data_IF_906563476286
#
_entry.id   IF_906563476286
#
_cell.length_a   1.000
_cell.length_b   1.000
_cell.length_c   1.000
_cell.angle_alpha   90.00
_cell.angle_beta   90.00
_cell.angle_gamma   90.00
#
_symmetry.space_group_name_H-M   'P 1'
#
loop_
_entity.id
_entity.type
_entity.pdbx_description
1 polymer ?
#
# COMPACT_ATOMS: atom_id res chain seq x y z
N UNK A 1 -25.15 20.74 -13.43
CA UNK A 1 -26.05 22.23 -12.50
C UNK A 1 -26.81 22.50 -13.40
N UNK A 2 -28.55 22.08 -13.13
CA UNK A 2 -29.80 22.85 -14.29
C UNK A 2 -29.32 24.40 -14.77
N UNK A 3 -29.27 24.76 -15.39
CA UNK A 3 -29.45 25.91 -16.11
C UNK A 3 -30.60 27.12 -15.52
N UNK A 4 -31.19 26.63 -14.81
CA UNK A 4 -32.10 27.78 -13.59
C UNK A 4 -31.07 28.37 -12.46
N UNK A 5 -30.33 27.11 -12.33
CA UNK A 5 -29.82 28.34 -11.21
C UNK A 5 -28.58 29.05 -11.67
N UNK A 6 -27.83 28.85 -12.40
CA UNK A 6 -26.65 29.70 -13.60
C UNK A 6 -27.85 31.12 -13.47
N UNK A 7 -29.04 31.54 -13.45
CA UNK A 7 -29.38 33.07 -13.43
C UNK A 7 -29.64 33.48 -12.08
N UNK A 8 -30.50 32.31 -11.02
CA UNK A 8 -30.35 33.14 -9.98
C UNK A 8 -29.65 33.41 -9.28
N UNK A 9 -27.93 32.79 -9.31
CA UNK A 9 -26.74 33.28 -9.16
C UNK A 9 -26.27 34.45 -9.36
N UNK A 10 -26.23 34.79 -10.68
CA UNK A 10 -26.13 35.77 -11.55
C UNK A 10 -27.05 36.95 -11.06
N UNK A 11 -28.19 36.78 -10.64
CA UNK A 11 -29.32 38.16 -10.11
C UNK A 11 -28.22 38.27 -8.18
N UNK A 12 -28.01 37.56 -8.09
CA UNK A 12 -27.89 37.56 -6.18
C UNK A 12 -26.52 38.07 -6.27
N UNK A 13 -25.62 37.80 -6.89
CA UNK A 13 -24.18 38.25 -7.10
C UNK A 13 -24.47 39.63 -7.66
N UNK A 14 -24.88 40.13 -8.87
CA UNK A 14 -25.49 41.52 -9.26
C UNK A 14 -26.11 42.43 -8.17
N UNK A 15 -27.03 42.19 -7.03
CA UNK A 15 -27.63 42.86 -6.08
C UNK A 15 -26.48 42.85 -4.66
N UNK A 16 -25.29 42.00 -4.74
CA UNK A 16 -24.43 41.82 -3.45
C UNK A 16 -23.62 43.21 -4.30
N UNK A 17 -23.36 42.87 -5.43
CA UNK A 17 -22.37 43.88 -5.93
C UNK A 17 -22.72 45.37 -6.23
N UNK A 18 -24.00 45.82 -6.56
CA UNK A 18 -24.87 46.97 -6.39
C UNK A 18 -25.45 47.13 -5.20
N UNK A 19 -26.42 46.70 -4.53
CA UNK A 19 -27.19 46.32 -3.34
C UNK A 19 -26.57 46.63 -2.52
N UNK A 20 -25.26 46.25 -1.60
CA UNK A 20 -24.65 46.54 -0.69
C UNK A 20 -24.18 48.14 -0.80
N UNK A 21 -23.58 48.58 -1.78
CA UNK A 21 -22.99 49.60 -1.95
C UNK A 21 -24.33 50.90 -1.81
N UNK A 22 -25.23 50.40 -2.42
CA UNK A 22 -26.22 51.08 -2.09
C UNK A 22 -26.96 51.35 -0.99
N UNK A 23 -27.08 50.11 -0.24
CA UNK A 23 -27.76 49.89 1.23
C UNK A 23 -27.01 51.42 2.12
N UNK A 24 -25.40 51.04 1.93
CA UNK A 24 -24.51 51.79 2.59
C UNK A 24 -24.63 53.05 2.40
N UNK A 25 -24.69 53.43 1.37
CA UNK A 25 -24.75 55.34 0.85
C UNK A 25 -26.17 55.36 1.76
N UNK A 26 -27.11 54.76 1.61
CA UNK A 26 -28.66 55.02 1.97
C UNK A 26 -28.32 55.22 3.35
N UNK A 27 -28.00 54.11 4.38
CA UNK A 27 -27.99 54.28 5.88
C UNK A 27 -26.76 55.73 6.48
N UNK A 28 -25.76 55.95 5.24
CA UNK A 28 -24.85 57.06 5.44
C UNK A 28 -25.91 58.42 5.43
N UNK A 29 -26.53 58.64 4.36
CA UNK A 29 -27.41 59.50 4.14
C UNK A 29 -29.01 59.38 5.37
N UNK A 30 -29.31 58.31 5.76
CA UNK A 30 -30.59 58.60 6.54
C UNK A 30 -30.29 58.60 7.87
N UNK A 31 -28.87 57.73 8.57
CA UNK A 31 -28.92 57.53 9.88
C UNK A 31 -28.14 59.12 10.80
N UNK A 32 -27.06 59.41 9.33
CA UNK A 32 -26.12 60.66 9.75
C UNK A 32 -26.87 61.92 10.48
N UNK A 33 -28.28 62.27 10.01
CA UNK A 33 -28.63 63.35 10.05
C UNK A 33 -28.00 64.51 10.04
N UNK A 34 -26.84 64.50 9.10
CA UNK A 34 -25.94 65.46 8.55
C UNK A 34 -25.16 65.65 9.53
N UNK A 35 -24.41 65.08 10.32
CA UNK A 35 -23.30 64.95 11.66
C UNK A 35 -21.81 64.17 10.34
N UNK A 36 -22.25 63.44 9.77
CA UNK A 36 -21.18 63.26 8.99
C UNK A 36 -21.29 63.73 7.36
N UNK A 37 -20.19 64.09 6.72
CA UNK A 37 -20.20 64.40 5.47
C UNK A 37 -20.45 63.65 4.84
N UNK A 38 -20.80 63.39 3.72
CA UNK A 38 -21.06 62.58 2.27
C UNK A 38 -20.01 62.60 1.81
N UNK A 39 -19.54 60.93 2.09
CA UNK A 39 -17.57 60.83 1.40
C UNK A 39 -17.85 61.65 -0.03
N UNK A 40 -16.65 61.89 -0.15
CA UNK A 40 -16.21 62.73 -1.69
C UNK A 40 -16.42 61.63 -2.39
N UNK A 41 -16.11 62.19 -3.96
CA UNK A 41 -15.65 61.06 -5.41
C UNK A 41 -14.42 60.27 -5.29
N UNK A 42 -13.18 60.46 -4.27
CA UNK A 42 -12.41 59.74 -3.93
C UNK A 42 -12.46 58.91 -2.94
N UNK A 43 -12.76 58.86 -2.05
CA UNK A 43 -13.03 58.07 -0.75
C UNK A 43 -14.24 57.16 -1.79
N UNK A 44 -15.31 57.72 -2.21
CA UNK A 44 -16.52 56.53 -2.61
C UNK A 44 -15.69 56.17 -4.08
N UNK A 45 -15.05 56.14 -4.91
CA UNK A 45 -13.78 55.52 -5.47
C UNK A 45 -12.74 54.10 -4.80
N UNK A 46 -12.66 54.63 -3.65
CA UNK A 46 -11.42 54.19 -3.30
C UNK A 46 -11.94 52.89 -2.23
N UNK A 47 -13.25 53.15 -1.48
CA UNK A 47 -14.34 52.01 -1.31
C UNK A 47 -14.56 51.09 -2.41
N UNK A 48 -15.15 51.70 -3.65
CA UNK A 48 -15.36 50.53 -4.84
C UNK A 48 -14.38 49.98 -5.26
N UNK A 49 -12.99 50.40 -5.02
CA UNK A 49 -11.62 49.71 -5.52
C UNK A 49 -11.58 48.56 -4.49
N UNK A 50 -11.26 48.49 -3.09
CA UNK A 50 -11.41 47.82 -2.12
C UNK A 50 -12.67 47.22 -1.76
N UNK A 51 -13.67 47.20 -2.34
CA UNK A 51 -14.78 45.96 -2.30
C UNK A 51 -14.81 45.47 -3.52
N UNK A 52 -14.49 45.74 -4.81
CA UNK A 52 -14.34 44.52 -5.62
C UNK A 52 -13.23 44.04 -5.34
N UNK A 53 -12.39 44.52 -5.27
CA UNK A 53 -10.93 43.89 -5.01
C UNK A 53 -11.16 43.10 -4.16
N UNK A 54 -12.02 42.69 -2.79
CA UNK A 54 -12.10 41.68 -2.01
C UNK A 54 -13.41 40.57 -2.50
N UNK A 55 -14.27 41.14 -3.08
CA UNK A 55 -15.22 40.36 -4.32
C UNK A 55 -14.71 39.43 -5.20
N UNK A 56 -13.43 39.36 -5.94
CA UNK A 56 -12.81 38.55 -6.57
C UNK A 56 -11.44 37.82 -6.06
N UNK A 57 -10.87 38.49 -4.44
CA UNK A 57 -9.78 37.89 -3.97
C UNK A 57 -10.27 36.91 -3.05
N UNK A 58 -11.46 37.01 -2.75
CA UNK A 58 -11.90 36.02 -1.67
C UNK A 58 -12.47 35.01 -2.19
N UNK A 59 -13.15 34.66 -3.31
CA UNK A 59 -13.35 33.80 -4.00
C UNK A 59 -11.86 32.88 -4.49
N UNK A 60 -11.46 33.88 -5.36
CA UNK A 60 -9.62 33.37 -5.75
C UNK A 60 -8.65 32.61 -5.11
N UNK A 61 -8.66 34.04 -3.53
CA UNK A 61 -7.88 32.86 -2.57
C UNK A 61 -8.39 31.60 -1.99
N UNK A 62 -9.53 31.45 -2.00
CA UNK A 62 -10.33 30.09 -1.19
C UNK A 62 -10.25 29.15 -2.50
N UNK A 63 -10.72 29.16 -3.47
CA UNK A 63 -10.64 28.50 -4.92
C UNK A 63 -9.22 27.68 -4.71
N UNK A 64 -7.93 28.74 -4.35
CA UNK A 64 -6.59 28.24 -4.65
C UNK A 64 -6.36 27.50 -3.50
N UNK A 65 -6.90 27.78 -2.28
CA UNK A 65 -6.59 27.30 -1.10
C UNK A 65 -7.21 25.66 -0.94
N UNK A 66 -8.31 25.84 -1.92
CA UNK A 66 -8.95 24.31 -1.76
C UNK A 66 -8.37 23.57 -2.64
N UNK A 67 -7.83 23.64 -4.06
CA UNK A 67 -7.13 23.27 -4.96
C UNK A 67 -6.02 22.82 -4.60
N UNK A 68 -4.84 23.63 -3.95
CA UNK A 68 -3.94 23.06 -3.48
C UNK A 68 -4.27 22.14 -2.18
N UNK A 69 -4.93 22.22 -1.18
CA UNK A 69 -5.34 21.24 -0.02
C UNK A 69 -5.75 19.55 -0.99
N UNK A 70 -6.82 20.01 -1.92
CA UNK A 70 -7.23 18.79 -2.63
C UNK A 70 -6.20 17.84 -3.37
N UNK A 71 -4.98 19.17 -3.74
CA UNK A 71 -4.07 18.12 -4.69
C UNK A 71 -2.89 17.79 -3.81
N UNK A 72 -2.27 18.24 -2.68
CA UNK A 72 -1.82 17.94 -1.35
C UNK A 72 -2.44 16.78 -0.94
N UNK A 73 -3.95 16.45 -0.47
CA UNK A 73 -4.16 15.23 0.65
C UNK A 73 -4.19 14.39 -0.65
N UNK A 74 -4.32 14.33 -1.90
CA UNK A 74 -4.54 13.19 -3.15
C UNK A 74 -3.07 12.62 -3.30
N UNK A 75 -2.12 13.46 -3.61
CA UNK A 75 -0.68 13.23 -3.26
C UNK A 75 -0.38 12.52 -2.51
N UNK A 76 -0.14 12.93 -0.67
CA UNK A 76 -0.20 12.22 0.03
C UNK A 76 -0.69 10.48 0.25
N UNK A 77 -1.89 10.60 -0.42
CA UNK A 77 -3.22 9.51 -0.25
C UNK A 77 -2.45 8.49 -1.80
N UNK A 78 -1.39 8.87 -2.32
CA UNK A 78 -0.85 8.04 -3.32
C UNK A 78 0.53 7.81 -2.69
N UNK A 79 1.24 8.64 -2.44
CA UNK A 79 2.20 8.62 -1.71
C UNK A 79 2.20 7.21 -0.36
N UNK A 80 1.07 7.45 0.41
CA UNK A 80 1.40 6.43 1.65
C UNK A 80 0.64 5.25 0.91
N UNK A 81 0.07 4.64 -0.43
CA UNK A 81 -0.21 3.32 -0.63
C UNK A 81 1.33 2.91 -1.21
N UNK A 82 1.87 3.60 -2.15
CA UNK A 82 3.34 3.57 -2.33
C UNK A 82 4.43 2.57 -1.18
N UNK A 83 4.17 3.76 -0.21
CA UNK A 83 4.80 3.28 1.15
C UNK A 83 4.44 1.83 1.50
N UNK A 84 2.96 1.42 1.58
CA UNK A 84 2.22 0.01 1.67
C UNK A 84 2.56 -0.94 0.83
N UNK A 85 3.02 -0.79 -0.59
CA UNK A 85 3.34 -1.52 -1.23
C UNK A 85 4.90 -1.95 -1.58
N UNK A 86 5.66 -0.93 -0.98
CA UNK A 86 7.30 -1.05 -0.71
C UNK A 86 7.19 -2.09 0.52
N UNK A 87 6.26 -1.35 1.60
CA UNK A 87 6.34 -2.70 2.70
C UNK A 87 6.44 -4.17 2.21
N UNK A 88 5.23 -3.78 1.39
CA UNK A 88 5.21 -5.60 0.84
C UNK A 88 5.99 -6.12 0.16
N UNK A 89 6.43 -5.61 -0.57
CA UNK A 89 7.78 -6.13 -1.65
C UNK A 89 8.91 -6.46 -0.56
N UNK A 90 8.88 -5.46 0.42
CA UNK A 90 10.48 -5.69 1.50
C UNK A 90 10.01 -7.13 2.37
N UNK A 91 8.76 -7.55 2.85
CA UNK A 91 8.45 -8.57 3.10
C UNK A 91 8.60 -9.39 2.67
N UNK A 92 8.29 -9.47 1.42
CA UNK A 92 8.28 -10.83 0.15
C UNK A 92 9.31 -11.01 0.00
N UNK A 93 10.17 -9.79 -0.45
CA UNK A 93 12.10 -10.17 -0.84
C UNK A 93 12.57 -10.78 -0.06
N UNK A 94 12.37 -10.15 1.29
CA UNK A 94 13.05 -10.78 2.53
C UNK A 94 12.65 -12.28 2.91
N UNK A 95 11.58 -12.89 2.79
CA UNK A 95 11.23 -14.43 2.76
C UNK A 95 11.36 -14.94 1.97
N UNK A 96 11.37 -14.33 0.95
CA UNK A 96 12.11 -15.62 -0.51
C UNK A 96 13.30 -15.37 -0.43
N UNK A 97 14.36 -14.46 0.22
CA UNK A 97 15.85 -15.14 0.50
C UNK A 97 16.54 -15.54 1.81
N UNK A 98 15.10 -16.01 2.53
CA UNK A 98 15.37 -16.64 3.52
C UNK A 98 15.24 -18.32 2.96
N UNK A 99 14.45 -18.73 1.74
CA UNK A 99 14.24 -19.52 1.65
C UNK A 99 15.37 -20.07 0.26
N UNK A 100 15.67 -18.88 -0.30
CA UNK A 100 16.55 -19.37 -1.38
C UNK A 100 18.12 -19.45 -0.73
N UNK A 101 18.40 -18.73 0.57
CA UNK A 101 19.75 -19.11 1.22
C UNK A 101 19.67 -20.44 2.25
N UNK A 102 18.17 -20.81 2.10
CA UNK A 102 18.81 -21.85 2.68
C UNK A 102 18.20 -22.99 1.52
N UNK A 103 16.87 -23.35 1.27
CA UNK A 103 16.12 -24.77 0.93
C UNK A 103 16.96 -24.69 -0.79
N UNK A 104 17.44 -23.41 -1.42
CA UNK A 104 18.05 -23.90 -2.66
C UNK A 104 19.44 -24.40 -2.90
N UNK A 105 20.15 -23.53 -2.10
CA UNK A 105 21.31 -24.09 -1.21
C UNK A 105 21.97 -25.27 -0.73
N UNK A 106 20.42 -26.15 0.08
CA UNK A 106 20.54 -27.11 0.43
C UNK A 106 19.98 -28.17 -0.42
N UNK A 107 19.40 -27.82 -1.29
CA UNK A 107 19.10 -28.75 -2.83
C UNK A 107 20.25 -28.86 -3.79
N UNK A 108 21.02 -28.09 -3.62
CA UNK A 108 22.43 -28.20 -4.35
C UNK A 108 23.77 -29.05 -3.77
N UNK A 109 23.43 -29.01 -2.38
CA UNK A 109 24.29 -29.58 -1.45
C UNK A 109 24.01 -31.05 -1.48
N UNK A 110 23.20 -31.54 -1.27
CA UNK A 110 22.48 -33.06 -1.25
C UNK A 110 22.49 -33.67 -2.71
N UNK A 111 22.34 -32.83 -3.81
CA UNK A 111 22.62 -33.28 -4.67
C UNK A 111 24.20 -33.94 -4.94
N UNK A 112 25.21 -32.86 -4.95
CA UNK A 112 26.55 -32.85 -5.21
C UNK A 112 27.06 -33.95 -4.54
N UNK A 113 26.12 -34.54 -2.82
CA UNK A 113 26.71 -34.86 -1.83
C UNK A 113 25.56 -36.62 -1.12
N UNK A 114 24.57 -36.88 -2.60
CA UNK A 114 24.23 -37.89 -2.43
C UNK A 114 24.30 -39.30 -1.01
N UNK A 115 25.39 -39.83 -2.18
CA UNK A 115 25.91 -41.06 -1.49
C UNK A 115 26.48 -40.74 -0.08
N UNK A 116 27.36 -39.95 0.20
CA UNK A 116 27.83 -39.37 1.77
C UNK A 116 27.34 -38.78 2.37
N UNK A 117 25.89 -38.54 2.75
CA UNK A 117 24.94 -37.64 3.61
C UNK A 117 25.27 -38.50 4.60
N UNK A 118 25.53 -37.40 5.71
CA UNK A 118 25.68 -37.74 7.35
C UNK A 118 24.01 -37.25 7.95
N UNK A 119 23.95 -38.38 8.86
CA UNK A 119 22.80 -38.11 9.45
C UNK A 119 22.54 -36.61 10.22
N UNK A 120 23.67 -36.29 10.76
CA UNK A 120 23.79 -34.77 11.49
C UNK A 120 23.12 -33.52 10.13
N UNK A 121 23.89 -33.93 9.22
CA UNK A 121 23.55 -32.92 8.39
C UNK A 121 21.94 -32.79 7.88
N UNK A 122 21.74 -34.25 7.63
CA UNK A 122 19.99 -34.24 7.10
C UNK A 122 19.24 -33.69 8.43
N UNK A 123 19.59 -34.08 9.79
CA UNK A 123 18.36 -33.37 10.82
C UNK A 123 19.23 -31.70 10.85
N UNK A 124 19.94 -31.17 10.32
CA UNK A 124 20.23 -29.82 10.43
C UNK A 124 19.02 -29.17 9.35
N UNK A 125 19.48 -30.15 7.71
CA UNK A 125 18.43 -29.44 6.67
C UNK A 125 17.12 -29.17 6.72
N UNK A 126 16.44 -30.67 7.64
CA UNK A 126 15.32 -30.64 8.24
C UNK A 126 14.64 -29.51 8.58
N UNK A 127 15.71 -28.95 10.08
CA UNK A 127 15.07 -28.26 10.88
C UNK A 127 15.30 -26.76 10.29
N UNK A 128 16.33 -26.68 9.89
CA UNK A 128 16.00 -25.59 8.52
C UNK A 128 14.44 -25.35 8.17
N UNK A 129 14.58 -26.35 7.21
CA UNK A 129 13.16 -26.25 6.69
C UNK A 129 11.70 -26.39 7.52
N UNK A 130 11.77 -26.71 8.89
CA UNK A 130 10.33 -26.79 10.05
C UNK A 130 10.90 -25.11 10.43
N UNK A 131 11.77 -24.23 10.11
CA UNK A 131 11.27 -22.99 10.88
C UNK A 131 11.29 -22.15 9.34
N UNK A 132 11.68 -22.29 7.91
CA UNK A 132 11.03 -21.75 7.08
C UNK A 132 9.84 -21.92 6.78
N UNK A 133 9.10 -22.90 6.84
CA UNK A 133 7.70 -23.27 6.97
C UNK A 133 7.04 -22.50 8.04
N UNK A 134 7.00 -23.29 9.23
CA UNK A 134 6.66 -22.87 10.75
C UNK A 134 6.92 -21.20 10.96
N UNK A 135 8.40 -20.76 11.96
CA UNK A 135 8.26 -19.43 12.11
C UNK A 135 8.44 -18.22 10.93
N UNK A 136 9.18 -18.58 10.57
CA UNK A 136 9.81 -17.47 9.36
C UNK A 136 8.81 -17.43 8.41
N UNK A 137 7.67 -18.26 7.68
CA UNK A 137 6.27 -18.41 7.07
C UNK A 137 5.14 -17.22 8.01
N UNK A 138 5.20 -17.74 9.03
CA UNK A 138 4.16 -17.05 9.73
C UNK A 138 4.23 -15.40 10.24
N UNK A 139 5.88 -15.33 10.20
CA UNK A 139 6.39 -13.78 10.24
C UNK A 139 5.93 -12.61 8.93
N UNK A 140 6.15 -13.65 7.85
CA UNK A 140 6.02 -13.24 6.70
C UNK A 140 4.39 -13.02 6.51
N UNK A 141 3.68 -13.88 6.67
CA UNK A 141 1.85 -13.52 6.72
C UNK A 141 1.36 -12.33 7.51
N UNK A 142 2.05 -12.51 8.77
CA UNK A 142 1.64 -11.38 9.82
C UNK A 142 1.87 -10.16 9.02
N UNK A 143 3.39 -9.93 8.03
CA UNK A 143 4.01 -8.53 7.74
C UNK A 143 2.80 -8.22 6.47
N UNK A 144 2.61 -9.25 5.52
CA UNK A 144 1.49 -9.08 4.85
C UNK A 144 0.16 -8.85 5.01
N UNK A 145 -0.72 -9.26 5.76
CA UNK A 145 -1.73 -9.30 6.24
C UNK A 145 -1.68 -7.58 6.70
N UNK A 146 -1.04 -7.18 7.52
CA UNK A 146 -1.04 -6.07 8.10
C UNK A 146 -0.72 -4.80 7.24
N UNK A 147 0.06 -5.51 5.93
CA UNK A 147 0.00 -4.25 5.09
C UNK A 147 -1.60 -4.41 4.12
N UNK A 148 -1.61 -5.32 3.86
CA UNK A 148 -2.97 -5.29 2.93
C UNK A 148 -4.59 -5.01 3.72
N UNK A 149 -4.06 -5.41 5.26
CA UNK A 149 -5.24 -4.99 5.97
C UNK A 149 -5.76 -3.03 5.68
N UNK A 150 -4.28 -2.30 5.61
CA UNK A 150 -4.49 -1.01 5.19
C UNK A 150 -5.14 -0.96 4.04
N UNK A 151 -4.85 -1.56 2.98
CA UNK A 151 -5.59 -1.21 1.55
C UNK A 151 -6.88 -1.10 1.60
N UNK A 152 -7.55 -0.26 0.65
CA UNK A 152 -8.82 -0.52 0.40
C UNK A 152 -9.02 -1.92 -0.30
N UNK A 153 -9.95 -2.50 -0.50
CA UNK A 153 -10.70 -3.49 -1.42
C UNK A 153 -9.86 -4.07 -2.58
N UNK A 154 -10.34 -3.13 -3.45
CA UNK A 154 -10.29 -3.00 -4.94
C UNK A 154 -8.68 -2.90 -4.85
N UNK A 155 -7.16 -2.77 -4.12
CA UNK A 155 -6.37 -2.25 -4.46
C UNK A 155 -5.79 -3.45 -3.64
N UNK A 156 -6.23 -4.73 -2.94
CA UNK A 156 -6.04 -6.11 -2.35
C UNK A 156 -6.25 -7.23 -3.39
N UNK A 157 -7.65 -7.24 -3.74
CA UNK A 157 -7.63 -8.41 -3.89
C UNK A 157 -6.90 -9.13 -4.72
N UNK A 158 -6.01 -8.68 -5.89
CA UNK A 158 -5.32 -9.08 -6.78
C UNK A 158 -4.00 -9.92 -6.09
N UNK A 159 -3.72 -9.73 -5.06
CA UNK A 159 -2.70 -10.73 -4.04
C UNK A 159 -3.86 -11.75 -3.41
N UNK A 160 -4.48 -12.04 -3.47
CA UNK A 160 -5.60 -12.81 -2.50
C UNK A 160 -5.46 -14.29 -2.63
N UNK A 161 -5.47 -14.64 -4.45
CA UNK A 161 -5.00 -15.59 -5.10
C UNK A 161 -4.03 -16.33 -4.76
N UNK A 162 -2.89 -16.01 -5.08
CA UNK A 162 -1.09 -15.58 -4.99
C UNK A 162 -0.91 -16.29 -3.52
N UNK A 163 -1.46 -15.34 -2.10
CA UNK A 163 -1.23 -15.43 -1.13
C UNK A 163 -2.10 -17.12 -0.50
N UNK A 164 -3.22 -16.95 -0.89
CA UNK A 164 -3.51 -18.60 -0.53
C UNK A 164 -3.27 -19.72 -1.28
N UNK A 165 -2.69 -20.00 -2.78
CA UNK A 165 -2.14 -20.64 -3.35
C UNK A 165 -0.51 -20.96 -2.66
N UNK A 166 0.12 -19.92 -2.15
CA UNK A 166 1.26 -20.03 -1.12
C UNK A 166 1.22 -20.66 0.07
N UNK A 167 0.15 -20.37 0.53
CA UNK A 167 -0.43 -20.70 2.00
C UNK A 167 -0.91 -22.37 2.19
N UNK A 168 -1.46 -22.89 0.68
CA UNK A 168 -1.57 -23.95 0.73
C UNK A 168 -0.31 -24.84 0.44
N UNK A 169 0.72 -24.96 -0.74
CA UNK A 169 2.23 -24.76 -0.63
C UNK A 169 2.19 -24.93 0.70
N UNK A 170 2.86 -24.19 1.25
CA UNK A 170 4.19 -24.28 2.39
C UNK A 170 3.25 -24.78 3.77
N UNK A 171 2.09 -24.21 4.14
CA UNK A 171 1.35 -24.77 5.21
C UNK A 171 0.81 -26.17 5.26
N UNK A 172 0.06 -26.74 3.98
CA UNK A 172 -0.72 -27.45 3.83
C UNK A 172 0.38 -28.99 3.07
N UNK A 173 0.76 -28.70 1.78
CA UNK A 173 1.57 -29.37 1.27
C UNK A 173 3.14 -29.84 1.71
N UNK A 174 4.10 -28.78 2.09
CA UNK A 174 5.57 -29.10 2.42
C UNK A 174 5.32 -29.29 4.04
N UNK A 175 4.90 -28.35 5.19
CA UNK A 175 4.39 -29.30 6.22
C UNK A 175 4.65 -30.47 6.63
N UNK A 176 2.95 -30.83 6.11
CA UNK A 176 2.53 -32.57 6.15
C UNK A 176 3.82 -33.83 5.47
N UNK A 177 4.56 -33.14 4.69
CA UNK A 177 5.64 -33.72 4.00
C UNK A 177 6.95 -33.84 5.08
N UNK A 178 6.85 -32.66 5.82
CA UNK A 178 7.70 -32.57 6.66
C UNK A 178 7.99 -33.47 7.94
N UNK A 179 6.57 -33.29 8.59
CA UNK A 179 6.54 -34.06 9.63
C UNK A 179 6.24 -36.00 8.81
N UNK A 180 5.53 -35.97 7.91
CA UNK A 180 5.91 -37.60 7.48
C UNK A 180 7.59 -37.80 7.72
N UNK A 181 8.12 -36.91 6.86
CA UNK A 181 9.62 -37.49 6.43
C UNK A 181 10.39 -37.66 8.08
N UNK A 182 10.11 -36.38 8.84
CA UNK A 182 10.68 -37.06 10.92
C UNK A 182 10.17 -38.23 11.17
N UNK A 183 8.86 -38.76 10.57
CA UNK A 183 8.52 -40.26 11.43
C UNK A 183 9.53 -41.06 10.59
N UNK A 184 9.87 -41.07 9.35
CA UNK A 184 10.67 -42.07 8.79
C UNK A 184 12.01 -41.92 9.09
N UNK A 185 12.10 -40.79 9.22
CA UNK A 185 13.48 -40.31 9.71
C UNK A 185 13.95 -40.91 11.02
N UNK A 186 13.48 -41.00 11.98
CA UNK A 186 13.40 -41.46 12.85
C UNK A 186 13.98 -42.93 13.07
N UNK A 187 13.61 -44.03 12.45
CA UNK A 187 13.70 -45.33 12.11
C UNK A 187 15.24 -45.14 10.98
N UNK A 188 15.49 -44.22 10.68
CA UNK A 188 16.65 -44.69 9.44
C UNK A 188 17.64 -43.73 10.31
N UNK A 189 17.88 -43.33 11.20
CA UNK A 189 18.88 -42.22 11.52
C UNK A 189 20.19 -42.83 11.67
N UNK A 190 20.03 -44.37 12.71
CA UNK A 190 21.31 -44.76 13.02
C UNK A 190 21.94 -45.23 11.58
N UNK A 191 21.59 -45.40 10.61
CA UNK A 191 22.00 -45.83 9.42
C UNK A 191 23.25 -44.47 8.87
N UNK A 192 24.18 -44.56 8.90
CA UNK A 192 25.46 -43.31 8.35
C UNK A 192 26.31 -44.09 7.67
N UNK A 193 26.52 -43.64 6.15
CA UNK A 193 25.36 -42.64 5.36
C UNK A 193 23.88 -42.86 5.84
N UNK A 194 23.31 -42.09 5.85
CA UNK A 194 21.94 -41.70 5.14
C UNK A 194 21.30 -42.82 3.98
N UNK A 195 20.39 -43.27 3.73
CA UNK A 195 19.71 -44.17 3.01
C UNK A 195 18.99 -43.39 1.91
N UNK A 196 19.59 -43.47 0.22
CA UNK A 196 19.65 -42.36 -1.17
C UNK A 196 18.27 -41.90 -0.72
N UNK A 197 16.67 -43.06 -0.53
CA UNK A 197 15.59 -43.10 -0.48
C UNK A 197 15.00 -41.89 0.57
N UNK A 198 15.82 -41.71 1.62
CA UNK A 198 15.71 -40.77 2.48
C UNK A 198 15.85 -39.16 2.11
N UNK A 199 17.07 -39.15 1.10
CA UNK A 199 17.41 -37.97 0.46
C UNK A 199 16.44 -37.72 -0.59
N UNK A 200 15.99 -38.69 -1.57
CA UNK A 200 14.94 -38.17 -2.11
C UNK A 200 13.51 -37.72 -1.70
N UNK A 201 13.52 -38.32 -0.78
CA UNK A 201 12.50 -37.89 0.50
C UNK A 201 12.64 -36.38 0.54
N UNK A 202 13.55 -35.89 1.37
CA UNK A 202 14.20 -34.24 1.83
C UNK A 202 14.76 -33.34 0.27
N UNK A 203 15.09 -33.99 -0.46
CA UNK A 203 14.55 -33.32 -2.26
C UNK A 203 13.31 -32.52 -2.44
N UNK A 204 12.74 -33.62 -2.42
CA UNK A 204 11.20 -33.36 -2.71
C UNK A 204 10.97 -32.30 -1.66
N UNK A 205 10.92 -31.71 -0.90
CA UNK A 205 10.48 -31.14 0.53
C UNK A 205 11.14 -29.68 -0.09
N UNK A 206 12.74 -30.04 -0.52
CA UNK A 206 13.81 -28.83 -1.04
C UNK A 206 12.55 -28.43 -2.09
N UNK A 207 12.44 -29.37 -3.25
CA UNK A 207 11.60 -28.54 -4.56
C UNK A 207 10.11 -28.05 -4.35
N UNK A 208 9.56 -28.15 -3.16
CA UNK A 208 8.29 -27.65 -2.79
C UNK A 208 8.83 -26.40 -2.31
N UNK A 209 9.67 -26.40 -1.51
CA UNK A 209 10.38 -24.36 -1.15
C UNK A 209 11.06 -23.68 -2.05
N UNK A 210 11.29 -24.33 -3.35
CA UNK A 210 11.77 -23.76 -4.33
C UNK A 210 10.57 -23.64 -5.42
N UNK A 211 9.92 -23.78 -5.54
CA UNK A 211 8.36 -23.89 -6.48
C UNK A 211 7.46 -22.05 -5.12
N UNK A 212 8.11 -21.96 -4.07
CA UNK A 212 7.27 -21.26 -3.49
C UNK A 212 8.25 -20.20 -3.65
N UNK A 213 9.73 -19.85 -4.09
CA UNK A 213 9.84 -18.63 -4.50
C UNK A 213 9.57 -18.31 -5.65
N UNK A 214 9.02 -18.74 -6.76
CA UNK A 214 8.64 -18.79 -7.92
C UNK A 214 6.86 -17.84 -7.52
N UNK A 215 6.26 -18.67 -6.76
CA UNK A 215 5.02 -17.61 -6.77
C UNK A 215 5.18 -16.24 -5.77
N UNK A 216 6.85 -16.16 -4.58
CA UNK A 216 6.79 -15.23 -4.08
C UNK A 216 7.43 -14.35 -5.44
N UNK A 217 7.88 -14.58 -5.91
CA UNK A 217 8.47 -13.39 -7.10
C UNK A 217 6.98 -13.29 -8.02
N UNK A 218 5.88 -13.78 -8.31
CA UNK A 218 4.94 -13.41 -8.82
C UNK A 218 4.18 -12.63 -8.15
N UNK A 219 4.02 -12.82 -6.86
CA UNK A 219 3.69 -11.77 -5.61
C UNK A 219 3.81 -10.32 -5.73
N UNK A 220 4.87 -10.08 -5.45
CA UNK A 220 6.45 -9.32 -6.09
C UNK A 220 5.94 -8.30 -7.17
N UNK A 221 6.07 -8.70 -8.30
CA UNK A 221 5.64 -7.85 -9.65
C UNK A 221 5.07 -7.99 -9.55
N UNK A 222 3.51 -8.46 -9.08
CA UNK A 222 2.12 -7.92 -9.09
C UNK A 222 1.89 -6.63 -8.10
N UNK A 223 2.75 -6.54 -6.98
CA UNK A 223 2.68 -5.53 -6.19
C UNK A 223 3.61 -4.47 -6.63
N UNK A 224 4.53 -4.70 -7.63
CA UNK A 224 5.25 -3.61 -8.32
C UNK A 224 4.43 -2.86 -9.42
N UNK A 225 3.89 -3.69 -10.13
CA UNK A 225 2.62 -3.37 -11.03
C UNK A 225 2.07 -2.58 -10.52
N UNK A 226 1.02 -3.04 -9.22
CA UNK A 226 0.16 -1.99 -8.97
C UNK A 226 0.82 -0.67 -8.33
N UNK A 227 2.13 -0.83 -7.67
CA UNK A 227 2.61 0.48 -7.23
C UNK A 227 2.87 1.77 -8.33
N UNK A 228 3.26 0.62 -9.62
CA UNK A 228 3.67 1.90 -10.95
C UNK A 228 2.35 2.45 -10.82
N UNK A 229 0.97 2.14 -10.78
CA UNK A 229 -0.23 2.93 -11.02
C UNK A 229 -0.08 4.73 -10.29
N UNK A 230 0.28 4.54 -9.00
CA UNK A 230 0.63 5.80 -8.19
C UNK A 230 1.77 6.54 -8.81
N UNK A 231 2.74 5.77 -9.11
CA UNK A 231 3.95 6.52 -9.21
C UNK A 231 4.16 7.42 -10.69
N UNK A 232 3.11 7.05 -11.73
CA UNK A 232 2.70 7.57 -12.88
C UNK A 232 1.86 8.74 -13.06
N UNK A 233 1.54 9.25 -12.37
CA UNK A 233 0.48 10.24 -11.71
C UNK A 233 1.02 11.87 -10.67
#
# INVERSE_FOLDING_TARGET
>A
MKKKYVGLLIVFFLLFIIGIPMIINLLLNFCSGNLFDSADNGAWLGFWGGYLGAIIAIPLSFISAYVAFHLESKKRYDDWKIMVFDNLNEATIKYNLIIQSNAVRYKKYMKDNKTKMLTETVFKIIKSCEVIVGLEYVNYLGAVHTQIAKLPKKDRDFLEEQIEILEQLLQIDIMKKILKFKSNFETEKEKNPVPENVIDELLTILDGLTRATDILDEIGNLTDERRSIYLKK
#
